data_IF_227961484999
#
_entry.id   IF_227961484999
#
_cell.length_a   1.000
_cell.length_b   1.000
_cell.length_c   1.000
_cell.angle_alpha   90.00
_cell.angle_beta   90.00
_cell.angle_gamma   90.00
#
_symmetry.space_group_name_H-M   'P 1'
#
loop_
_entity.id
_entity.type
_entity.pdbx_description
1 polymer ?
#
# COMPACT_ATOMS: atom_id res chain seq x y z
N UNK A 1 -21.72 -27.15 3.78
CA UNK A 1 -21.61 -28.09 3.00
C UNK A 1 -20.35 -27.90 2.25
N UNK A 2 -19.55 -28.93 2.14
CA UNK A 2 -19.06 -29.69 3.76
C UNK A 2 -17.43 -30.10 3.13
N UNK A 3 -16.64 -30.25 4.08
CA UNK A 3 -15.22 -31.34 4.64
C UNK A 3 -14.48 -31.60 3.43
N UNK A 4 -13.42 -31.47 4.29
CA UNK A 4 -12.18 -32.07 3.96
C UNK A 4 -12.07 -33.40 3.06
N UNK A 5 -11.17 -33.62 2.45
CA UNK A 5 -10.70 -35.28 2.32
C UNK A 5 -8.70 -34.65 2.60
N UNK A 6 -8.36 -35.19 3.71
CA UNK A 6 -6.82 -36.16 3.53
C UNK A 6 -6.05 -36.20 2.60
N UNK A 7 -4.85 -35.95 3.12
CA UNK A 7 -3.53 -36.52 2.88
C UNK A 7 -3.76 -37.65 1.70
N UNK A 8 -3.17 -37.55 0.75
CA UNK A 8 -1.96 -38.66 0.36
C UNK A 8 -0.35 -38.39 -0.64
N UNK A 9 0.41 -39.58 0.16
CA UNK A 9 1.90 -39.66 -0.20
C UNK A 9 1.83 -40.15 -1.26
N UNK A 10 2.99 -39.52 -2.23
CA UNK A 10 3.55 -39.95 -3.31
C UNK A 10 4.97 -39.45 -3.57
N UNK A 11 5.80 -40.67 -3.91
CA UNK A 11 7.38 -40.36 -3.21
C UNK A 11 7.72 -40.56 -4.00
N UNK A 12 9.62 -39.82 -4.68
CA UNK A 12 10.48 -39.98 -5.47
C UNK A 12 10.81 -40.00 -6.57
N UNK A 13 11.60 -39.15 -6.93
CA UNK A 13 11.86 -38.25 -8.21
C UNK A 13 13.45 -37.85 -7.40
N UNK A 14 14.47 -38.88 -7.78
CA UNK A 14 15.95 -38.99 -7.30
C UNK A 14 16.54 -38.40 -8.72
N UNK A 15 17.15 -36.95 -9.24
CA UNK A 15 18.28 -36.70 -9.92
C UNK A 15 19.64 -36.76 -9.32
N UNK A 16 20.50 -37.57 -9.27
CA UNK A 16 22.18 -37.23 -9.05
C UNK A 16 22.41 -36.20 -9.46
N UNK A 17 22.72 -34.64 -8.44
CA UNK A 17 23.56 -33.73 -9.09
C UNK A 17 24.98 -34.30 -8.74
N UNK A 18 26.20 -34.26 -9.39
CA UNK A 18 27.46 -34.72 -8.85
C UNK A 18 28.56 -33.85 -7.82
N UNK A 19 28.91 -34.33 -6.76
CA UNK A 19 29.61 -33.13 -5.64
C UNK A 19 30.28 -32.14 -6.51
N UNK A 20 30.27 -31.36 -6.00
CA UNK A 20 31.35 -30.02 -5.54
C UNK A 20 31.24 -30.46 -3.72
N UNK A 21 32.28 -30.95 -3.65
CA UNK A 21 32.12 -31.29 -1.69
C UNK A 21 32.22 -29.88 -0.85
N UNK A 22 31.47 -29.40 -0.36
CA UNK A 22 31.56 -28.29 0.51
C UNK A 22 32.69 -28.73 1.39
N UNK A 23 33.46 -27.67 1.16
CA UNK A 23 34.29 -27.17 2.73
C UNK A 23 33.52 -26.96 3.70
N UNK A 24 34.00 -28.30 4.46
CA UNK A 24 33.56 -27.90 5.75
C UNK A 24 33.47 -26.58 6.74
N UNK A 25 32.41 -25.64 6.73
CA UNK A 25 32.38 -24.35 7.27
C UNK A 25 32.48 -24.64 8.88
N UNK A 26 33.95 -24.64 9.35
CA UNK A 26 33.83 -24.30 10.94
C UNK A 26 33.53 -23.06 11.08
N UNK A 27 31.97 -23.63 12.11
CA UNK A 27 30.48 -22.28 11.88
C UNK A 27 30.79 -21.65 12.98
N UNK A 28 31.59 -20.78 12.18
CA UNK A 28 31.37 -19.52 12.77
C UNK A 28 30.61 -17.96 12.01
N UNK A 29 29.96 -17.94 12.48
CA UNK A 29 28.34 -16.91 12.08
C UNK A 29 29.28 -15.52 11.64
N UNK A 30 29.18 -15.56 10.60
CA UNK A 30 30.20 -14.39 10.03
C UNK A 30 28.87 -12.84 10.66
N UNK A 31 29.45 -11.63 10.88
CA UNK A 31 29.38 -11.07 11.90
C UNK A 31 27.93 -10.27 10.98
N UNK A 32 27.99 -10.26 10.04
CA UNK A 32 26.99 -9.37 8.89
C UNK A 32 26.22 -10.63 8.58
N UNK A 33 26.16 -11.21 8.90
CA UNK A 33 25.10 -12.65 8.59
C UNK A 33 24.16 -12.43 9.94
N UNK A 34 25.11 -12.49 11.33
CA UNK A 34 24.00 -12.22 12.15
C UNK A 34 23.45 -11.21 12.28
N UNK A 35 24.27 -9.98 12.08
CA UNK A 35 23.57 -8.56 11.84
C UNK A 35 22.17 -8.47 11.19
N UNK A 36 21.87 -9.64 9.87
CA UNK A 36 21.11 -9.95 8.76
C UNK A 36 20.20 -10.45 9.32
N UNK A 37 20.56 -11.24 10.20
CA UNK A 37 19.52 -12.42 11.10
C UNK A 37 18.26 -11.56 12.12
N UNK A 38 19.42 -10.53 12.64
CA UNK A 38 18.63 -9.97 13.54
C UNK A 38 17.91 -8.64 12.85
N UNK A 39 18.02 -8.22 11.75
CA UNK A 39 16.81 -7.60 10.93
C UNK A 39 15.82 -8.15 10.65
N UNK A 40 16.34 -9.80 10.24
CA UNK A 40 15.35 -10.75 9.33
C UNK A 40 14.28 -10.17 11.03
N UNK A 41 14.73 -10.83 11.85
CA UNK A 41 13.69 -10.81 13.24
C UNK A 41 12.98 -9.69 13.23
N UNK A 42 13.51 -8.26 13.08
CA UNK A 42 13.09 -6.95 13.15
C UNK A 42 11.91 -6.24 12.44
N UNK A 43 12.06 -7.21 11.25
CA UNK A 43 11.19 -7.04 10.35
C UNK A 43 9.68 -7.46 10.22
N UNK A 44 9.53 -8.73 11.13
CA UNK A 44 8.12 -9.28 10.91
C UNK A 44 7.22 -8.05 11.97
N UNK A 45 8.29 -7.42 12.99
CA UNK A 45 7.21 -6.45 13.83
C UNK A 45 6.76 -5.12 13.21
N UNK A 46 7.32 -4.66 12.06
CA UNK A 46 7.36 -3.79 11.14
C UNK A 46 8.03 -2.57 11.92
N UNK A 47 6.99 -1.51 12.02
CA UNK A 47 7.07 -0.07 13.04
C UNK A 47 6.86 -0.48 14.29
N UNK A 48 6.14 -1.32 14.63
CA UNK A 48 5.92 -1.75 16.23
C UNK A 48 5.47 -1.11 17.28
N UNK A 49 5.73 -0.70 18.40
CA UNK A 49 4.97 -0.01 19.51
C UNK A 49 5.73 1.16 19.77
N UNK A 50 6.17 1.47 18.31
CA UNK A 50 6.79 2.99 18.32
C UNK A 50 5.78 4.31 18.34
N UNK A 51 6.21 5.43 18.59
CA UNK A 51 5.38 6.76 18.65
C UNK A 51 6.40 7.92 18.33
N UNK A 52 6.00 7.45 16.86
CA UNK A 52 6.71 9.11 16.16
C UNK A 52 6.16 9.89 15.12
N UNK A 53 6.76 10.91 14.75
CA UNK A 53 5.91 11.59 13.62
C UNK A 53 7.19 11.00 11.98
N UNK A 54 6.99 10.49 10.97
CA UNK A 54 7.50 10.83 9.96
C UNK A 54 7.64 11.68 8.91
N UNK A 55 8.49 12.29 8.72
CA UNK A 55 8.11 13.12 7.16
C UNK A 55 8.99 12.88 6.22
N UNK A 56 8.26 12.85 4.78
CA UNK A 56 8.81 12.09 3.82
C UNK A 56 8.08 12.61 2.90
N UNK A 57 9.33 12.33 1.26
CA UNK A 57 8.63 13.30 -0.20
C UNK A 57 8.46 11.74 -0.66
N UNK A 58 7.67 11.51 -2.46
CA UNK A 58 7.93 10.65 -2.98
C UNK A 58 7.53 11.17 -3.81
N UNK A 59 9.00 11.50 -4.95
CA UNK A 59 8.91 11.93 -6.79
C UNK A 59 8.26 10.77 -7.24
N UNK A 60 7.48 11.11 -8.67
CA UNK A 60 7.10 10.16 -9.19
C UNK A 60 8.12 10.51 -10.41
N UNK A 61 8.83 9.34 -10.63
CA UNK A 61 10.01 9.34 -11.68
C UNK A 61 9.58 8.84 -13.69
N UNK A 62 8.10 9.06 -13.66
CA UNK A 62 7.41 8.34 -14.60
C UNK A 62 7.76 9.80 -15.80
N UNK A 63 8.66 9.04 -16.71
CA UNK A 63 8.39 9.91 -17.89
C UNK A 63 7.42 10.35 -18.60
N UNK A 64 7.02 11.65 -18.99
CA UNK A 64 6.23 11.69 -19.87
C UNK A 64 6.77 12.71 -21.08
N UNK A 65 6.17 12.19 -21.76
CA UNK A 65 6.36 12.66 -23.28
C UNK A 65 5.77 14.02 -23.81
N UNK A 66 6.45 15.43 -23.05
CA UNK A 66 5.81 16.77 -23.28
C UNK A 66 5.92 17.05 -24.82
N UNK A 67 6.32 16.40 -25.86
CA UNK A 67 6.09 16.46 -27.20
C UNK A 67 4.88 16.05 -27.71
N UNK A 68 3.92 15.55 -27.03
CA UNK A 68 2.81 15.20 -27.09
C UNK A 68 1.40 16.20 -27.17
N UNK A 69 1.68 16.97 -26.22
CA UNK A 69 1.06 17.67 -26.08
C UNK A 69 0.33 18.89 -27.22
N UNK A 70 1.34 18.89 -28.47
CA UNK A 70 0.66 20.06 -29.19
C UNK A 70 -0.69 19.27 -30.09
N UNK A 71 0.00 17.72 -30.43
CA UNK A 71 -1.18 16.97 -31.48
C UNK A 71 -2.04 16.67 -30.34
N UNK A 72 -2.16 16.14 -28.73
CA UNK A 72 -3.07 16.01 -28.39
C UNK A 72 -3.97 17.45 -28.01
N UNK A 73 -3.51 18.69 -28.29
CA UNK A 73 -4.63 19.80 -27.85
C UNK A 73 -5.10 19.89 -29.11
N UNK A 74 -4.63 19.39 -31.02
CA UNK A 74 -5.30 19.80 -31.73
C UNK A 74 -6.59 18.65 -31.81
N UNK A 75 -6.00 17.53 -31.68
CA UNK A 75 -6.89 15.89 -31.78
C UNK A 75 -8.30 16.49 -30.70
N UNK A 76 -7.96 17.19 -29.33
CA UNK A 76 -9.34 17.41 -28.60
C UNK A 76 -9.98 18.51 -28.78
N UNK A 77 -9.68 19.33 -29.87
CA UNK A 77 -10.65 20.76 -30.02
C UNK A 77 -12.01 20.19 -30.69
N UNK A 78 -11.97 19.07 -31.49
CA UNK A 78 -12.67 18.43 -31.82
C UNK A 78 -14.17 17.58 -30.77
N UNK A 79 -13.30 16.73 -30.28
CA UNK A 79 -13.68 16.21 -29.27
C UNK A 79 -13.85 16.32 -27.99
N UNK A 80 -14.40 17.57 -26.87
CA UNK A 80 -14.82 17.74 -25.87
C UNK A 80 -15.08 16.83 -24.68
N UNK A 81 -15.92 15.46 -25.39
CA UNK A 81 -15.89 14.95 -23.94
C UNK A 81 -15.10 12.99 -24.12
N UNK A 82 -13.63 13.57 -25.04
CA UNK A 82 -12.82 12.62 -25.20
C UNK A 82 -11.75 12.31 -24.12
N UNK A 83 -11.53 10.40 -23.64
CA UNK A 83 -11.11 10.49 -22.39
C UNK A 83 -9.72 11.07 -22.27
N UNK A 84 -8.56 10.90 -23.44
CA UNK A 84 -7.30 11.77 -23.30
C UNK A 84 -7.15 13.34 -22.66
N UNK A 85 -8.26 14.16 -22.16
CA UNK A 85 -8.45 15.14 -21.54
C UNK A 85 -7.92 15.08 -20.43
N UNK A 86 -7.94 14.02 -19.95
CA UNK A 86 -6.93 14.01 -18.95
C UNK A 86 -5.78 13.77 -18.82
N UNK A 87 -5.13 12.94 -20.27
CA UNK A 87 -3.48 12.47 -20.37
C UNK A 87 -3.17 13.65 -20.92
N UNK A 88 -3.66 15.31 -21.12
CA UNK A 88 -3.08 16.29 -21.72
C UNK A 88 -3.20 17.09 -20.29
N UNK A 89 -4.48 17.58 -19.75
CA UNK A 89 -4.09 18.42 -18.72
C UNK A 89 -3.15 17.66 -17.51
N UNK A 90 -2.75 16.35 -17.57
CA UNK A 90 -1.32 15.71 -16.42
C UNK A 90 -0.08 16.13 -17.68
N UNK A 91 -0.24 16.09 -18.70
CA UNK A 91 1.26 16.46 -19.61
C UNK A 91 1.26 17.96 -19.59
N UNK A 92 0.52 18.94 -19.29
CA UNK A 92 0.51 20.41 -19.05
C UNK A 92 0.68 20.64 -17.74
N UNK A 93 0.10 19.69 -17.20
CA UNK A 93 1.04 19.99 -15.33
C UNK A 93 2.21 19.86 -15.37
N UNK A 94 2.61 18.53 -16.01
CA UNK A 94 3.84 17.98 -15.76
C UNK A 94 4.84 19.32 -17.09
N UNK A 95 4.43 19.92 -17.89
CA UNK A 95 5.45 20.97 -18.46
C UNK A 95 5.57 21.84 -17.80
N UNK A 96 4.52 22.23 -17.08
CA UNK A 96 4.66 23.60 -16.09
C UNK A 96 5.35 23.84 -14.63
N UNK A 97 5.33 22.65 -14.38
CA UNK A 97 5.66 22.14 -12.59
C UNK A 97 6.65 21.21 -12.51
N UNK A 98 7.21 20.38 -13.58
CA UNK A 98 7.85 19.21 -13.31
C UNK A 98 7.14 17.91 -12.98
N UNK A 99 8.50 16.84 -12.35
CA UNK A 99 7.58 15.95 -11.94
C UNK A 99 6.79 16.28 -10.67
N UNK A 100 5.83 15.09 -10.55
CA UNK A 100 4.91 15.79 -8.71
C UNK A 100 5.91 14.74 -7.77
N UNK A 101 5.80 15.71 -6.70
CA UNK A 101 6.63 15.26 -5.52
C UNK A 101 4.96 15.59 -4.46
N UNK A 102 5.11 14.16 -3.76
CA UNK A 102 3.96 14.38 -2.97
C UNK A 102 4.64 14.38 -1.27
N UNK A 103 4.50 15.26 -0.51
CA UNK A 103 5.35 15.38 1.22
C UNK A 103 4.04 14.81 1.83
N UNK A 104 4.54 13.63 2.45
CA UNK A 104 3.92 12.81 3.49
C UNK A 104 4.16 13.14 4.91
N UNK A 105 3.29 13.31 5.88
CA UNK A 105 3.17 13.32 7.35
C UNK A 105 2.77 11.84 7.37
N UNK A 106 3.39 11.26 8.66
CA UNK A 106 2.95 10.22 9.38
C UNK A 106 2.93 9.94 10.82
N UNK A 107 1.68 10.49 11.02
CA UNK A 107 1.78 9.75 12.68
C UNK A 107 1.34 8.86 13.36
N UNK A 108 2.40 7.62 13.97
CA UNK A 108 2.64 6.46 13.72
C UNK A 108 2.66 6.31 15.50
N UNK A 109 1.52 5.36 16.57
CA UNK A 109 1.45 5.05 17.70
C UNK A 109 1.07 3.74 18.21
N UNK A 110 1.74 3.13 18.42
CA UNK A 110 1.57 1.36 18.48
C UNK A 110 0.61 0.75 17.77
N UNK A 111 0.74 0.46 15.90
CA UNK A 111 -0.02 0.06 15.34
C UNK A 111 -1.36 0.77 14.34
N UNK A 112 -1.57 2.15 14.98
CA UNK A 112 -2.40 3.28 14.81
C UNK A 112 -2.07 4.28 14.08
N UNK A 113 -1.99 4.64 13.43
CA UNK A 113 -1.88 6.07 12.34
C UNK A 113 -2.38 6.99 11.96
N UNK A 114 -2.15 8.16 11.53
CA UNK A 114 -2.50 8.92 10.56
C UNK A 114 -1.99 9.60 9.46
N UNK A 115 -2.24 9.30 8.26
CA UNK A 115 -1.33 9.73 7.24
C UNK A 115 -1.86 10.92 6.57
N UNK A 116 -0.88 11.92 6.33
CA UNK A 116 -1.27 12.95 5.70
C UNK A 116 -0.63 13.68 4.63
N UNK A 117 -1.64 13.53 3.49
CA UNK A 117 -0.58 13.87 2.22
C UNK A 117 -0.72 15.64 2.06
N UNK A 118 0.06 16.42 1.95
CA UNK A 118 0.37 17.50 1.51
C UNK A 118 -0.58 18.35 -0.14
N UNK A 119 -0.74 18.85 0.10
CA UNK A 119 -1.47 20.07 -1.02
C UNK A 119 -0.04 20.08 -2.45
N UNK A 120 -0.30 20.17 -3.06
CA UNK A 120 1.22 20.01 -4.59
C UNK A 120 1.24 21.07 -5.31
N UNK A 121 1.58 21.80 -5.58
CA UNK A 121 1.73 23.36 -6.60
C UNK A 121 0.44 22.75 -8.02
N UNK A 122 0.26 21.01 -8.43
CA UNK A 122 0.07 20.76 -9.36
C UNK A 122 -1.23 20.36 -9.05
N UNK A 123 -1.44 20.21 -7.65
CA UNK A 123 -3.13 20.12 -6.87
C UNK A 123 -2.97 21.01 -5.88
N UNK A 124 -3.27 22.20 -6.30
CA UNK A 124 -3.94 23.26 -5.12
C UNK A 124 -4.95 23.06 -4.27
N UNK A 125 -5.09 22.68 -2.90
CA UNK A 125 -6.08 22.53 -2.02
C UNK A 125 -6.40 21.15 -2.04
N UNK A 126 -6.20 20.46 -3.09
CA UNK A 126 -6.58 18.88 -3.02
C UNK A 126 -5.08 18.18 -1.80
N UNK A 127 -6.22 17.86 -0.63
CA UNK A 127 -5.24 16.90 0.09
C UNK A 127 -6.27 15.52 0.36
N UNK A 128 -5.19 14.76 1.37
CA UNK A 128 -5.91 13.47 1.27
C UNK A 128 -5.41 13.27 2.82
N UNK A 129 -6.12 12.78 3.53
CA UNK A 129 -5.67 12.78 5.44
C UNK A 129 -6.87 11.22 5.25
N UNK A 130 -5.84 10.21 6.04
CA UNK A 130 -5.99 8.72 6.78
C UNK A 130 -6.02 8.80 7.92
N UNK A 131 -7.02 7.64 8.72
CA UNK A 131 -6.31 7.79 10.12
C UNK A 131 -7.45 6.40 10.51
N UNK A 132 -6.10 5.54 10.98
CA UNK A 132 -6.53 4.31 11.26
C UNK A 132 -6.12 3.88 12.89
N UNK A 133 -7.47 4.05 13.37
CA UNK A 133 -6.94 3.32 15.15
C UNK A 133 -7.82 2.18 15.25
N UNK A 134 -8.11 1.47 16.33
CA UNK A 134 -8.38 0.51 16.99
C UNK A 134 -9.82 0.38 16.83
N UNK A 135 -10.25 1.54 17.00
CA UNK A 135 -11.74 1.34 17.43
C UNK A 135 -12.49 1.99 15.89
N UNK A 136 -11.38 2.35 14.63
CA UNK A 136 -12.67 2.52 13.48
C UNK A 136 -11.28 3.78 12.79
N UNK A 137 -11.79 4.39 12.15
CA UNK A 137 -10.67 5.16 11.14
C UNK A 137 -11.87 6.05 10.19
N UNK A 138 -10.84 6.94 9.70
CA UNK A 138 -11.50 7.78 8.67
C UNK A 138 -10.46 8.53 7.58
N UNK A 139 -11.54 8.53 6.44
CA UNK A 139 -10.37 9.54 5.36
C UNK A 139 -10.97 10.62 5.30
N UNK A 140 -10.40 11.97 4.82
CA UNK A 140 -10.99 13.17 4.48
C UNK A 140 -10.20 13.80 3.28
N UNK A 141 -11.00 14.32 2.90
CA UNK A 141 -10.47 15.33 1.33
C UNK A 141 -11.15 16.58 2.05
N UNK A 142 -11.00 17.52 0.91
CA UNK A 142 -11.57 18.99 1.57
C UNK A 142 -12.71 19.27 1.14
N UNK A 143 -13.56 18.30 0.46
CA UNK A 143 -15.09 18.02 0.70
C UNK A 143 -15.63 17.53 1.15
N UNK A 144 -15.11 16.06 1.39
CA UNK A 144 -15.76 15.13 2.31
C UNK A 144 -14.83 14.29 3.23
N UNK A 145 -16.03 13.73 4.05
CA UNK A 145 -15.12 13.01 5.22
C UNK A 145 -15.77 11.30 4.94
N UNK A 146 -15.51 10.08 4.98
CA UNK A 146 -15.57 9.27 5.29
C UNK A 146 -15.35 8.96 6.60
N UNK A 147 -16.32 7.95 7.47
CA UNK A 147 -15.93 7.34 8.71
C UNK A 147 -15.89 6.16 8.52
N UNK A 148 -15.11 5.52 8.64
CA UNK A 148 -14.86 4.22 8.63
C UNK A 148 -15.04 3.34 10.39
N UNK A 149 -15.96 1.96 9.97
CA UNK A 149 -16.07 1.11 11.06
C UNK A 149 -15.22 0.24 12.00
N UNK A 150 -15.04 -0.65 12.83
CA UNK A 150 -13.85 -1.20 13.11
C UNK A 150 -13.15 -1.49 12.07
N UNK A 151 -11.89 -2.37 11.90
CA UNK A 151 -10.98 -2.32 11.26
C UNK A 151 -11.20 -4.31 10.21
N UNK A 152 -11.86 -4.01 8.91
CA UNK A 152 -12.27 -4.81 8.40
C UNK A 152 -14.03 -5.10 8.19
N UNK A 153 -14.43 -4.27 8.56
CA UNK A 153 -15.91 -3.81 8.45
C UNK A 153 -16.35 -2.87 6.93
N UNK A 154 -15.47 -2.04 6.36
CA UNK A 154 -15.46 -1.02 5.47
C UNK A 154 -15.20 -2.12 3.91
N UNK A 155 -15.71 -1.53 3.11
CA UNK A 155 -15.49 -1.42 1.69
C UNK A 155 -13.96 -1.16 1.11
N UNK A 156 -13.26 -2.29 0.16
CA UNK A 156 -12.06 -2.19 0.21
C UNK A 156 -11.57 -1.29 -0.39
N UNK A 157 -12.42 -0.36 -1.26
CA UNK A 157 -12.16 0.73 -1.93
C UNK A 157 -12.02 1.92 -0.60
N UNK A 158 -12.77 1.52 0.60
CA UNK A 158 -12.65 2.68 1.55
C UNK A 158 -11.89 2.54 2.65
N UNK A 159 -10.97 1.23 2.48
CA UNK A 159 -9.60 1.00 4.13
C UNK A 159 -9.05 1.99 3.88
N UNK A 160 -8.96 2.81 5.44
CA UNK A 160 -7.88 3.64 5.12
C UNK A 160 -6.29 3.22 5.68
N UNK A 161 -6.46 1.55 5.98
CA UNK A 161 -5.56 0.38 6.53
C UNK A 161 -4.27 0.14 4.91
N UNK A 162 -4.73 -0.16 3.88
CA UNK A 162 -4.61 -0.03 2.65
C UNK A 162 -3.28 1.11 2.73
N UNK A 163 -4.22 2.55 2.84
CA UNK A 163 -2.79 3.22 2.38
C UNK A 163 -1.98 3.77 3.69
N UNK A 164 -2.22 3.63 5.19
CA UNK A 164 -1.15 3.52 5.69
C UNK A 164 -0.33 2.44 6.02
N UNK A 165 -0.61 1.31 5.26
CA UNK A 165 0.59 0.12 5.17
C UNK A 165 0.81 -0.06 4.01
N UNK A 166 0.50 0.58 2.84
CA UNK A 166 1.47 1.30 1.40
C UNK A 166 2.28 2.60 2.37
N UNK A 167 2.22 3.22 3.04
CA UNK A 167 3.17 4.23 3.37
C UNK A 167 4.19 3.88 4.86
N UNK A 168 3.25 2.69 5.46
CA UNK A 168 4.57 2.46 6.73
C UNK A 168 5.55 1.78 5.81
N UNK A 169 5.23 0.88 4.72
CA UNK A 169 6.17 0.17 3.93
C UNK A 169 7.15 1.07 3.20
N UNK A 170 6.61 2.14 2.94
CA UNK A 170 7.76 3.07 2.05
C UNK A 170 8.54 3.76 3.16
N UNK A 171 8.26 3.86 4.78
CA UNK A 171 8.62 4.41 5.72
C UNK A 171 9.96 3.13 6.17
N UNK A 172 9.52 2.02 5.50
CA UNK A 172 10.21 0.92 6.58
C UNK A 172 11.41 0.97 5.31
N UNK A 173 11.14 1.38 4.34
CA UNK A 173 12.48 1.15 3.14
C UNK A 173 13.57 2.01 3.53
N UNK A 174 13.60 2.86 4.15
CA UNK A 174 14.07 3.58 4.81
C UNK A 174 15.53 3.14 5.88
N UNK A 175 14.79 2.04 6.29
CA UNK A 175 15.92 1.32 7.31
C UNK A 175 16.56 0.10 6.28
N UNK A 176 15.80 0.11 4.85
CA UNK A 176 17.10 -0.63 3.74
C UNK A 176 16.05 -1.27 2.67
N UNK A 177 16.83 -1.01 1.58
CA UNK A 177 16.35 -1.44 0.35
C UNK A 177 15.75 -3.11 0.18
N UNK A 178 14.10 -3.12 0.50
CA UNK A 178 13.70 -4.05 0.51
C UNK A 178 13.43 -4.77 1.42
N UNK A 179 13.64 -3.83 2.72
CA UNK A 179 13.00 -4.18 4.10
C UNK A 179 11.66 -5.08 3.91
N UNK A 180 10.77 -4.34 3.51
CA UNK A 180 9.48 -5.42 3.29
C UNK A 180 9.36 -6.85 2.92
N UNK A 181 10.85 -6.88 2.29
CA UNK A 181 11.48 -8.41 1.81
C UNK A 181 12.17 -9.67 2.94
N UNK A 182 12.56 -8.79 3.58
CA UNK A 182 12.78 -9.16 4.77
C UNK A 182 12.80 -10.40 5.63
N UNK A 183 11.44 -10.26 5.77
CA UNK A 183 10.47 -11.79 6.57
C UNK A 183 10.71 -12.91 5.72
N UNK A 184 10.80 -12.40 4.09
CA UNK A 184 10.87 -14.17 3.50
C UNK A 184 12.24 -14.70 3.88
N UNK A 185 13.30 -14.26 4.14
CA UNK A 185 14.67 -15.05 4.41
C UNK A 185 14.50 -15.63 5.75
N UNK A 186 13.66 -15.69 6.69
CA UNK A 186 13.59 -16.40 8.08
C UNK A 186 13.58 -17.47 7.94
N UNK A 187 13.01 -18.36 6.77
CA UNK A 187 12.96 -20.10 7.10
C UNK A 187 14.41 -20.39 6.37
N UNK A 188 15.22 -19.57 6.21
CA UNK A 188 16.46 -19.44 5.42
C UNK A 188 17.45 -19.03 4.22
N UNK A 189 18.57 -18.77 3.64
CA UNK A 189 18.86 -17.86 3.03
C UNK A 189 20.65 -18.42 2.59
N UNK A 190 20.97 -18.23 1.07
CA UNK A 190 21.73 -18.30 1.00
C UNK A 190 22.79 -17.05 0.96
N UNK A 191 24.24 -16.83 1.76
CA UNK A 191 24.84 -15.72 2.23
C UNK A 191 25.96 -15.81 1.94
N UNK A 192 26.57 -14.54 0.92
CA UNK A 192 27.60 -14.95 0.67
C UNK A 192 28.32 -13.32 0.95
N UNK A 193 29.36 -13.61 2.23
CA UNK A 193 30.78 -12.45 2.49
C UNK A 193 31.33 -11.90 1.22
N UNK A 194 31.55 -10.80 1.10
CA UNK A 194 32.35 -10.22 -0.39
C UNK A 194 33.57 -8.83 0.05
N UNK A 195 34.19 -8.94 -1.12
CA UNK A 195 35.42 -7.87 -0.12
C UNK A 195 34.52 -6.57 0.76
N UNK A 196 35.86 -5.81 1.06
CA UNK A 196 35.44 -4.57 1.72
C UNK A 196 34.19 -4.22 2.87
N UNK A 197 34.09 -5.11 3.29
CA UNK A 197 32.71 -5.85 4.53
C UNK A 197 31.39 -5.68 2.91
N UNK A 198 31.41 -6.10 1.76
CA UNK A 198 30.22 -6.14 1.36
C UNK A 198 29.28 -7.65 1.69
N UNK A 199 28.83 -7.89 1.38
CA UNK A 199 27.65 -9.06 1.70
C UNK A 199 26.64 -9.20 0.56
N UNK A 200 25.86 -10.57 0.17
CA UNK A 200 24.66 -10.77 -0.43
C UNK A 200 24.27 -11.87 0.01
N UNK A 201 22.93 -11.88 -0.27
CA UNK A 201 21.90 -12.66 0.49
C UNK A 201 20.86 -12.90 -0.28
N UNK A 202 20.62 -14.32 -0.65
CA UNK A 202 19.29 -14.66 -1.61
C UNK A 202 18.73 -15.86 -1.31
N UNK A 203 17.25 -15.87 -1.45
CA UNK A 203 16.40 -16.71 -1.74
C UNK A 203 15.65 -16.99 -2.93
N UNK A 204 14.55 -18.34 -2.69
CA UNK A 204 13.72 -18.66 -3.53
C UNK A 204 12.45 -18.68 -3.10
N UNK A 205 11.68 -17.44 -3.37
CA UNK A 205 10.12 -17.86 -2.91
C UNK A 205 8.92 -17.76 -3.87
N UNK A 206 7.47 -18.20 -3.41
CA UNK A 206 6.64 -18.20 -4.36
C UNK A 206 5.65 -17.04 -4.06
N UNK A 207 5.20 -16.45 -5.37
CA UNK A 207 4.51 -15.16 -5.10
C UNK A 207 3.50 -15.60 -6.28
N UNK A 208 1.70 -15.91 -6.16
CA UNK A 208 0.86 -16.02 -7.13
C UNK A 208 1.24 -17.32 -7.74
N UNK A 209 1.95 -17.83 -7.48
CA UNK A 209 2.11 -19.47 -8.19
C UNK A 209 3.77 -19.15 -8.97
N UNK A 210 4.37 -17.93 -8.92
CA UNK A 210 5.29 -17.92 -9.65
C UNK A 210 6.74 -18.26 -8.88
N UNK A 211 7.39 -18.75 -9.25
CA UNK A 211 8.44 -19.04 -8.58
C UNK A 211 9.45 -17.54 -8.71
N UNK A 212 10.14 -16.85 -7.51
CA UNK A 212 10.47 -15.55 -6.94
C UNK A 212 11.73 -15.87 -6.75
N UNK A 213 13.00 -15.21 -7.37
CA UNK A 213 14.39 -15.15 -6.47
C UNK A 213 14.36 -13.69 -6.26
N UNK A 214 14.73 -13.68 -4.83
CA UNK A 214 14.95 -12.09 -3.71
C UNK A 214 16.46 -12.34 -3.47
N UNK A 215 17.01 -11.40 -4.02
CA UNK A 215 18.48 -10.46 -3.60
C UNK A 215 18.28 -9.24 -2.69
N UNK A 216 19.54 -9.63 -1.66
CA UNK A 216 19.52 -8.53 -1.14
C UNK A 216 21.18 -8.46 -1.31
N UNK A 217 21.60 -6.67 -1.23
CA UNK A 217 23.12 -6.44 -0.86
C UNK A 217 23.16 -5.59 0.07
N UNK A 218 24.57 -5.20 0.42
CA UNK A 218 24.59 -4.53 1.00
C UNK A 218 26.26 -4.45 1.28
N UNK A 219 26.47 -3.71 2.69
CA UNK A 219 27.98 -3.82 3.47
C UNK A 219 27.62 -3.91 4.46
N UNK A 220 28.58 -4.09 5.57
CA UNK A 220 28.60 -4.06 6.92
C UNK A 220 30.51 -3.90 7.31
N UNK A 221 30.14 -2.63 8.12
CA UNK A 221 31.66 -2.48 9.00
C UNK A 221 31.61 -3.25 10.60
N UNK A 222 32.41 -4.28 10.69
CA UNK A 222 32.78 -5.22 11.75
C UNK A 222 33.56 -3.78 12.94
N UNK A 223 33.81 -2.60 12.23
CA UNK A 223 34.45 -1.89 13.67
C UNK A 223 33.19 -1.34 14.27
N UNK A 224 32.37 -0.38 13.60
CA UNK A 224 31.04 -0.07 14.20
C UNK A 224 30.10 -0.96 14.29
N UNK A 225 30.25 -2.12 13.87
CA UNK A 225 29.20 -3.05 13.96
C UNK A 225 27.95 -2.72 12.93
N UNK A 226 27.70 -1.55 12.01
CA UNK A 226 27.15 -1.02 11.26
C UNK A 226 27.02 -1.95 10.13
N UNK A 227 25.74 -2.03 9.69
CA UNK A 227 25.38 -2.79 8.22
C UNK A 227 24.23 -1.81 7.86
N UNK A 228 24.60 -1.95 6.47
CA UNK A 228 23.41 -1.10 5.26
C UNK A 228 23.00 -2.17 4.09
N UNK A 229 21.15 -2.44 4.05
CA UNK A 229 20.88 -2.97 2.89
C UNK A 229 21.02 -1.98 2.02
N UNK A 230 22.02 -1.89 0.66
CA UNK A 230 22.03 -1.13 -0.36
C UNK A 230 21.05 -1.35 -1.47
N UNK A 231 20.58 -2.16 -1.62
CA UNK A 231 19.50 -2.97 -2.43
C UNK A 231 19.30 -4.18 -2.42
N UNK A 232 17.67 -4.22 -3.01
CA UNK A 232 16.69 -5.57 -2.84
C UNK A 232 16.39 -5.58 -4.81
N UNK A 233 16.27 -7.27 -5.06
CA UNK A 233 16.03 -7.23 -6.72
C UNK A 233 15.00 -8.45 -6.05
N UNK A 234 13.50 -8.38 -6.60
CA UNK A 234 12.90 -10.07 -6.86
C UNK A 234 12.57 -10.04 -8.00
N UNK A 235 12.92 -10.93 -9.02
CA UNK A 235 12.69 -11.38 -10.14
C UNK A 235 11.90 -12.47 -10.14
N UNK A 236 11.14 -12.63 -11.29
CA UNK A 236 10.42 -14.07 -11.59
C UNK A 236 11.55 -14.93 -12.45
N UNK A 237 11.60 -15.98 -11.66
CA UNK A 237 12.35 -17.51 -12.41
C UNK A 237 12.16 -17.33 -13.99
N UNK A 238 10.79 -17.25 -14.42
CA UNK A 238 10.19 -17.74 -15.60
C UNK A 238 10.16 -15.97 -16.45
N UNK A 239 10.09 -14.86 -15.74
CA UNK A 239 10.29 -13.78 -16.65
C UNK A 239 11.20 -12.47 -16.00
N UNK A 240 12.56 -12.88 -16.37
CA UNK A 240 13.18 -11.92 -15.94
C UNK A 240 13.25 -10.43 -16.17
N UNK A 241 12.28 -9.90 -17.24
CA UNK A 241 11.64 -8.59 -17.14
C UNK A 241 10.65 -8.16 -16.24
N UNK A 242 10.30 -8.69 -15.35
CA UNK A 242 8.90 -8.14 -14.10
C UNK A 242 9.76 -8.55 -12.87
N UNK A 243 10.84 -7.50 -12.86
CA UNK A 243 11.74 -7.04 -11.38
C UNK A 243 11.55 -5.92 -10.74
N UNK A 244 11.26 -6.70 -9.70
CA UNK A 244 10.97 -4.91 -8.37
C UNK A 244 12.58 -5.12 -7.64
N UNK A 245 12.58 -3.54 -7.92
CA UNK A 245 14.14 -3.24 -7.42
C UNK A 245 14.12 -2.29 -6.50
N UNK A 246 14.78 -2.11 -5.44
CA UNK A 246 14.86 -0.98 -4.42
C UNK A 246 16.28 -0.75 -4.36
N UNK A 247 16.84 0.38 -4.31
CA UNK A 247 18.02 1.29 -3.75
C UNK A 247 18.39 1.96 -2.95
N UNK A 248 18.90 1.87 -1.58
CA UNK A 248 19.46 2.75 -0.87
C UNK A 248 20.23 3.27 -0.81
N UNK A 249 20.65 4.55 -0.16
CA UNK A 249 21.68 5.98 -0.56
C UNK A 249 21.33 7.09 0.90
N UNK A 250 22.49 7.51 0.37
CA UNK A 250 23.00 8.81 1.35
C UNK A 250 22.56 8.25 2.72
N UNK A 251 23.00 7.46 3.98
CA UNK A 251 23.30 6.76 4.89
C UNK A 251 23.03 8.07 5.79
N UNK A 252 22.60 7.83 6.46
CA UNK A 252 22.87 8.87 8.01
C UNK A 252 21.75 8.34 9.14
N UNK A 253 22.71 8.29 10.44
CA UNK A 253 21.96 8.14 11.70
C UNK A 253 20.73 9.18 12.24
N UNK A 254 19.71 8.73 12.39
CA UNK A 254 18.40 9.68 12.54
C UNK A 254 18.02 9.38 14.15
N UNK A 255 18.89 10.50 14.81
CA UNK A 255 18.20 10.19 16.24
C UNK A 255 16.78 9.58 16.86
N UNK A 256 15.78 9.88 16.38
CA UNK A 256 14.65 9.46 17.02
C UNK A 256 14.10 7.98 16.63
N UNK A 257 14.97 7.82 15.54
CA UNK A 257 14.56 6.30 14.78
C UNK A 257 15.39 5.43 15.74
N UNK A 258 16.76 6.13 16.37
CA UNK A 258 18.08 4.87 16.62
C UNK A 258 18.57 3.96 15.63
N UNK A 259 18.36 4.74 14.55
CA UNK A 259 19.17 3.37 13.43
C UNK A 259 19.56 4.41 12.50
N UNK A 260 20.41 3.73 11.56
CA UNK A 260 20.94 4.40 9.98
C UNK A 260 19.91 3.93 9.34
N UNK A 261 19.73 5.21 8.24
CA UNK A 261 18.71 5.11 7.62
C UNK A 261 19.41 5.83 5.79
N UNK A 262 18.86 5.18 5.42
CA UNK A 262 18.77 6.00 4.06
C UNK A 262 18.09 7.09 3.93
N UNK A 263 18.62 7.89 3.40
CA UNK A 263 17.95 9.25 2.88
C UNK A 263 17.10 9.44 1.66
N UNK A 264 17.38 8.77 0.85
CA UNK A 264 17.28 8.60 -0.41
C UNK A 264 16.76 6.79 -1.22
N UNK A 265 15.87 6.91 -0.99
CA UNK A 265 15.69 5.32 -1.68
C UNK A 265 14.10 5.15 -3.12
N UNK A 266 15.46 4.64 -4.23
CA UNK A 266 14.42 4.50 -5.56
C UNK A 266 14.10 3.57 -5.96
N UNK A 267 12.71 3.11 -5.94
CA UNK A 267 11.71 1.85 -6.25
C UNK A 267 11.90 2.20 -8.23
N UNK A 268 12.29 0.76 -8.46
CA UNK A 268 11.92 0.53 -10.06
C UNK A 268 11.21 -1.04 -10.43
N UNK A 269 10.97 -1.35 -11.27
CA UNK A 269 9.87 -2.04 -12.10
C UNK A 269 10.76 -2.04 -13.56
N UNK A 270 10.65 -3.20 -13.58
CA UNK A 270 11.28 -3.51 -15.08
C UNK A 270 12.00 -3.02 -15.84
N UNK A 271 13.38 -2.96 -14.46
CA UNK A 271 14.64 -2.32 -14.78
C UNK A 271 14.30 -0.35 -15.18
N UNK A 272 13.13 -0.04 -14.78
CA UNK A 272 13.16 1.61 -14.89
C UNK A 272 12.64 2.07 -13.57
N UNK A 273 13.31 2.78 -13.23
CA UNK A 273 13.06 3.91 -11.68
C UNK A 273 11.45 4.47 -12.12
N UNK A 274 10.61 4.28 -11.41
CA UNK A 274 9.34 4.96 -11.25
C UNK A 274 8.90 5.89 -9.84
N UNK A 275 9.72 5.61 -9.16
CA UNK A 275 9.31 6.02 -7.54
C UNK A 275 10.85 6.65 -6.92
N UNK A 276 10.98 7.71 -6.24
CA UNK A 276 11.99 8.27 -5.21
C UNK A 276 11.11 8.49 -4.63
N UNK A 277 11.90 8.32 -3.09
CA UNK A 277 11.36 8.14 -1.79
C UNK A 277 12.82 9.31 -1.46
N UNK A 278 12.07 10.17 -0.47
CA UNK A 278 12.88 10.99 0.46
C UNK A 278 12.74 11.43 1.81
N UNK A 279 13.90 10.83 2.76
CA UNK A 279 13.33 10.95 4.27
C UNK A 279 13.79 12.66 4.60
N UNK A 280 12.44 13.30 5.39
CA UNK A 280 12.72 14.57 5.64
C UNK A 280 13.31 14.55 7.18
N UNK A 281 12.48 14.10 7.89
CA UNK A 281 13.04 13.81 9.34
C UNK A 281 12.12 13.36 9.86
N UNK A 282 12.42 12.00 11.48
CA UNK A 282 11.34 11.85 12.00
C UNK A 282 11.15 12.80 13.57
N UNK A 283 10.23 12.77 14.34
CA UNK A 283 9.83 13.56 15.46
C UNK A 283 9.58 12.70 16.39
N UNK A 284 9.82 12.85 17.56
CA UNK A 284 9.01 11.79 18.73
C UNK A 284 7.68 12.01 18.83
N UNK A 285 6.83 11.35 19.43
CA UNK A 285 5.11 11.28 19.53
C UNK A 285 4.74 11.15 20.59
N UNK A 286 4.08 12.01 21.34
CA UNK A 286 3.10 11.75 22.23
C UNK A 286 1.85 11.07 22.45
N UNK A 287 1.76 10.44 23.38
CA UNK A 287 0.27 9.86 22.80
C UNK A 287 -0.76 10.96 23.05
N UNK A 288 -0.32 11.42 24.07
CA UNK A 288 -1.45 13.09 23.93
C UNK A 288 -1.83 13.60 22.62
N UNK A 289 -0.67 13.80 22.27
CA UNK A 289 -0.29 14.70 20.75
C UNK A 289 -0.81 13.45 19.58
N UNK A 290 -0.63 12.15 19.74
CA UNK A 290 -1.33 11.56 18.74
C UNK A 290 -2.64 11.39 18.93
N UNK A 291 -3.57 10.97 20.05
CA UNK A 291 -4.76 11.68 20.38
C UNK A 291 -5.92 12.47 19.81
N UNK A 292 -4.87 13.69 19.65
CA UNK A 292 -5.27 15.06 19.37
C UNK A 292 -5.48 15.25 17.98
N UNK A 293 -4.29 14.53 16.79
CA UNK A 293 -4.58 14.44 15.70
C UNK A 293 -5.09 13.42 15.39
N UNK A 294 -5.33 12.47 15.71
CA UNK A 294 -6.28 10.96 15.44
C UNK A 294 -7.82 11.51 15.54
N UNK A 295 -8.48 12.35 16.36
CA UNK A 295 -9.82 12.49 16.43
C UNK A 295 -10.38 12.64 15.48
N UNK A 296 -11.72 11.82 15.35
CA UNK A 296 -12.87 11.93 14.72
C UNK A 296 -13.33 13.15 14.04
N UNK A 297 -13.13 13.38 12.81
CA UNK A 297 -13.59 14.73 12.42
C UNK A 297 -15.07 14.44 12.71
N UNK A 298 -15.94 16.24 12.73
CA UNK A 298 -17.17 16.30 12.61
C UNK A 298 -17.65 16.95 11.27
N UNK A 299 -18.43 17.09 11.13
CA UNK A 299 -18.85 18.19 9.45
C UNK A 299 -18.52 19.82 9.37
N UNK A 300 -18.49 20.17 10.88
CA UNK A 300 -17.65 21.72 10.77
C UNK A 300 -17.40 20.96 11.92
N UNK A 301 -15.64 21.95 11.93
CA UNK A 301 -14.34 22.14 13.44
C UNK A 301 -13.38 22.21 12.82
N UNK A 302 -12.30 21.94 13.23
CA UNK A 302 -10.94 23.00 13.24
C UNK A 302 -10.09 21.34 13.27
N UNK A 303 -9.52 21.01 12.44
CA UNK A 303 -8.40 20.08 12.78
C UNK A 303 -7.28 20.28 12.97
N UNK A 304 -6.08 19.91 13.98
CA UNK A 304 -5.03 20.64 14.48
C UNK A 304 -3.98 20.65 13.45
N UNK A 305 -3.91 20.21 12.26
CA UNK A 305 -3.23 20.39 11.09
C UNK A 305 -3.44 21.26 10.27
N UNK A 306 -4.84 20.98 9.88
CA UNK A 306 -5.26 21.91 8.36
C UNK A 306 -6.03 22.94 9.09
N UNK A 307 -6.51 23.22 10.36
CA UNK A 307 -7.32 24.26 10.88
C UNK A 307 -9.07 24.14 10.81
N UNK A 308 -9.55 25.08 10.00
CA UNK A 308 -10.86 25.02 10.51
C UNK A 308 -11.42 24.57 9.07
N UNK A 309 -12.29 23.36 9.10
CA UNK A 309 -13.25 22.54 8.01
C UNK A 309 -14.66 22.82 8.00
N UNK A 310 -15.16 22.26 6.73
CA UNK A 310 -16.65 22.27 6.44
C UNK A 310 -16.81 21.33 5.57
N UNK A 311 -17.05 20.48 5.64
CA UNK A 311 -17.24 19.04 5.04
C UNK A 311 -18.44 19.18 4.09
N UNK A 312 -18.78 19.30 2.89
CA UNK A 312 -20.40 19.21 2.33
C UNK A 312 -20.79 17.87 2.28
N UNK A 313 -20.03 17.03 2.52
CA UNK A 313 -20.31 15.52 2.73
C UNK A 313 -20.01 14.81 3.55
N UNK A 314 -20.75 14.06 4.33
CA UNK A 314 -19.92 13.26 5.32
C UNK A 314 -20.78 11.80 5.17
N UNK A 315 -19.73 10.75 4.82
CA UNK A 315 -20.33 9.25 4.11
C UNK A 315 -19.82 8.23 5.34
N UNK A 316 -20.78 7.83 6.41
CA UNK A 316 -20.45 6.98 7.58
C UNK A 316 -20.93 5.68 7.46
N UNK A 317 -19.99 4.95 7.70
CA UNK A 317 -19.77 3.74 6.96
C UNK A 317 -19.52 2.88 8.80
N UNK A 318 -19.92 3.59 9.40
CA UNK A 318 -19.48 2.57 11.36
C UNK A 318 -20.40 1.34 11.34
N UNK A 319 -21.33 2.08 10.61
CA UNK A 319 -22.83 0.52 11.57
C UNK A 319 -22.98 0.12 10.20
N UNK A 320 -24.03 -0.78 10.72
CA UNK A 320 -24.52 -2.05 9.71
C UNK A 320 -25.38 -1.01 8.20
N UNK A 321 -25.46 -0.09 8.34
CA UNK A 321 -25.89 0.49 7.05
C UNK A 321 -25.10 2.04 6.95
N UNK A 322 -24.66 2.53 5.58
CA UNK A 322 -23.47 3.47 5.46
C UNK A 322 -24.62 4.67 5.47
N UNK A 323 -24.29 5.67 5.88
CA UNK A 323 -25.69 7.00 6.01
C UNK A 323 -24.59 7.78 5.10
N UNK A 324 -25.68 8.83 4.55
CA UNK A 324 -25.10 9.85 3.92
C UNK A 324 -25.25 11.41 4.26
N UNK A 325 -24.70 12.16 4.83
CA UNK A 325 -25.06 14.05 5.24
C UNK A 325 -24.58 14.42 4.19
N UNK A 326 -25.08 14.95 3.35
CA UNK A 326 -24.89 16.06 2.64
C UNK A 326 -25.45 17.73 3.38
N UNK A 327 -24.37 18.64 3.38
CA UNK A 327 -24.12 19.62 4.00
C UNK A 327 -24.38 21.24 2.44
N UNK A 328 -25.48 21.89 2.55
CA UNK A 328 -25.25 22.75 1.94
C UNK A 328 -25.03 24.28 2.65
N UNK A 329 -23.72 24.75 2.52
CA UNK A 329 -23.28 26.06 3.49
C UNK A 329 -24.32 27.44 2.53
N UNK A 330 -24.50 27.07 1.21
CA UNK A 330 -25.12 28.81 1.25
C UNK A 330 -26.68 28.35 1.48
N UNK A 331 -27.60 27.51 1.63
CA UNK A 331 -28.79 27.40 1.75
C UNK A 331 -28.75 26.89 3.26
N UNK A 332 -27.29 26.61 4.05
CA UNK A 332 -27.06 26.49 5.54
C UNK A 332 -28.14 24.75 6.07
N UNK A 333 -28.75 24.14 5.03
CA UNK A 333 -29.15 22.71 4.98
C UNK A 333 -28.76 21.60 5.10
N UNK A 334 -28.76 20.82 5.78
CA UNK A 334 -28.72 19.34 5.80
C UNK A 334 -29.72 18.48 5.68
N UNK A 335 -29.49 17.17 4.59
CA UNK A 335 -29.84 15.95 4.17
C UNK A 335 -29.35 15.08 4.58
N UNK A 336 -29.96 13.98 4.91
CA UNK A 336 -29.77 12.62 5.43
C UNK A 336 -30.06 11.79 4.44
N UNK A 337 -29.47 10.41 4.33
CA UNK A 337 -29.92 9.83 3.42
C UNK A 337 -29.03 8.13 3.75
N UNK A 338 -29.94 7.15 3.47
CA UNK A 338 -29.54 6.22 3.88
C UNK A 338 -29.19 5.25 2.24
N UNK A 339 -27.94 4.43 2.54
CA UNK A 339 -28.00 3.74 1.09
C UNK A 339 -28.63 3.08 0.36
N UNK A 340 -29.71 2.58 0.64
CA UNK A 340 -31.37 2.61 0.15
C UNK A 340 -32.02 3.67 -0.72
N UNK A 341 -32.06 4.72 -0.03
CA UNK A 341 -32.55 6.15 -0.65
C UNK A 341 -31.50 6.77 -1.53
N UNK A 342 -30.10 6.34 -1.74
CA UNK A 342 -29.71 7.23 -3.05
C UNK A 342 -30.12 6.68 -4.46
N UNK A 343 -29.52 6.73 -5.48
CA UNK A 343 -30.36 6.45 -6.89
C UNK A 343 -30.19 5.13 -7.26
N UNK A 344 -28.71 4.69 -6.53
CA UNK A 344 -27.77 3.72 -6.49
C UNK A 344 -28.50 2.61 -6.04
N UNK A 345 -28.38 3.15 -4.41
CA UNK A 345 -29.03 2.17 -3.92
C UNK A 345 -30.89 1.56 -4.54
N UNK A 346 -31.19 2.29 -4.76
CA UNK A 346 -32.54 1.92 -5.62
C UNK A 346 -32.58 1.38 -6.63
N UNK A 347 -31.69 1.66 -7.65
CA UNK A 347 -30.90 1.01 -8.37
C UNK A 347 -30.57 -0.66 -7.99
N UNK A 348 -30.21 -1.11 -7.26
CA UNK A 348 -29.63 -2.34 -7.31
C UNK A 348 -30.27 -3.07 -6.12
N UNK A 349 -31.40 -2.54 -5.18
CA UNK A 349 -32.60 -2.81 -4.76
C UNK A 349 -33.67 -3.27 -5.86
N UNK A 350 -33.76 -2.11 -7.08
CA UNK A 350 -34.62 -3.21 -8.06
C UNK A 350 -33.98 -4.42 -8.58
N UNK A 351 -32.77 -3.95 -9.06
CA UNK A 351 -32.33 -5.59 -9.78
C UNK A 351 -31.93 -7.25 -8.81
N UNK A 352 -31.91 -6.81 -7.42
CA UNK A 352 -32.19 -7.81 -6.31
C UNK A 352 -32.99 -8.60 -6.75
N UNK A 353 -34.13 -6.99 -6.94
CA UNK A 353 -35.63 -8.21 -6.78
C UNK A 353 -36.23 -8.52 -8.01
N UNK A 354 -35.59 -7.93 -9.50
CA UNK A 354 -36.11 -8.37 -10.76
C UNK A 354 -35.14 -10.04 -10.60
N UNK A 355 -33.93 -9.97 -10.24
CA UNK A 355 -33.48 -11.26 -9.97
C UNK A 355 -33.59 -12.72 -8.75
N UNK A 356 -34.28 -12.22 -7.90
CA UNK A 356 -34.99 -13.22 -7.16
C UNK A 356 -36.43 -13.38 -8.09
N UNK A 357 -37.32 -12.69 -8.97
CA UNK A 357 -38.31 -12.68 -9.39
C UNK A 357 -38.00 -13.96 -10.67
N UNK A 358 -36.92 -13.72 -11.00
CA UNK A 358 -36.03 -14.68 -12.13
C UNK A 358 -36.06 -15.99 -11.84
N UNK A 359 -35.34 -15.91 -10.30
CA UNK A 359 -34.90 -17.21 -9.76
C UNK A 359 -36.34 -17.94 -9.50
N UNK A 360 -37.19 -17.36 -8.80
CA UNK A 360 -38.49 -18.02 -8.73
C UNK A 360 -39.33 -18.39 -9.84
N UNK A 361 -39.07 -18.06 -10.94
CA UNK A 361 -40.13 -18.25 -12.35
C UNK A 361 -38.95 -19.46 -12.52
N UNK A 362 -37.54 -19.44 -13.04
CA UNK A 362 -37.09 -20.40 -13.34
C UNK A 362 -37.41 -21.76 -12.50
N UNK A 363 -37.28 -21.50 -11.08
CA UNK A 363 -37.62 -22.53 -9.92
C UNK A 363 -38.80 -23.41 -10.28
N UNK A 364 -39.63 -22.15 -10.34
CA UNK A 364 -41.41 -23.05 -10.85
C UNK A 364 -41.12 -23.65 -12.25
N UNK A 365 -40.62 -23.24 -13.27
CA UNK A 365 -40.56 -23.74 -14.18
C UNK A 365 -39.78 -25.48 -14.22
N UNK A 366 -38.70 -25.49 -13.32
CA UNK A 366 -38.34 -26.93 -13.03
C UNK A 366 -38.73 -27.66 -12.65
N UNK A 367 -39.88 -27.39 -11.68
CA UNK A 367 -41.07 -27.73 -10.89
C UNK A 367 -41.97 -28.30 -11.57
N UNK A 368 -42.63 -27.53 -12.62
CA UNK A 368 -43.58 -27.78 -13.75
C UNK A 368 -43.03 -29.00 -14.82
N UNK A 369 -41.46 -28.66 -15.38
CA UNK A 369 -41.28 -29.76 -16.11
C UNK A 369 -40.74 -30.83 -15.28
N UNK A 370 -40.57 -31.47 -14.07
CA UNK A 370 -40.16 -32.52 -13.20
C UNK A 370 -41.70 -33.38 -13.49
N UNK A 371 -42.84 -32.59 -12.81
CA UNK A 371 -44.29 -33.04 -12.75
C UNK A 371 -44.92 -33.53 -13.76
N UNK A 372 -44.49 -33.00 -14.98
CA UNK A 372 -44.99 -33.37 -16.77
C UNK A 372 -44.42 -34.44 -17.15
N UNK A 373 -42.34 -34.30 -16.54
CA UNK A 373 -41.80 -35.50 -16.72
C UNK A 373 -42.60 -37.22 -15.77
N UNK A 374 -42.63 -36.85 -14.51
CA UNK A 374 -42.99 -37.95 -13.75
C UNK A 374 -44.50 -38.01 -14.02
N UNK A 375 -45.18 -37.72 -15.15
CA UNK A 375 -46.31 -37.86 -15.32
C UNK A 375 -46.66 -38.65 -16.44
N UNK A 376 -45.60 -38.73 -17.32
CA UNK A 376 -45.08 -39.79 -19.08
C UNK A 376 -44.55 -40.72 -18.69
N UNK A 377 -44.25 -41.20 -17.33
CA UNK A 377 -43.83 -42.70 -16.90
C UNK A 377 -44.91 -42.95 -16.12
#
# INVERSE_FOLDING_TARGET
MPMCPSLTTLAVGVVASLATAPAAATGESHPAKEWLDGLIRQAEQGLGERSIIVHYAAEELKRYDVTEIPHLREKLKRFPEHPDHDKLRRLELFERHGPEVREYTMWYHAGEARLNLEPTPMLPGLYFDVCSTRSGGWRMSPRQLFLTGAPGTEPPSHNPRQSIAASSNEILSFFGAGWSMLPRFKDGYEFRAGQGGTWEATITFRVNDRVTRGRLRGTFEPASGRGRITESLAESADTPASAWRETADEWAHDPVLGAEIARVVVLGMDGKPFRRLMFRRAEPLSEARFREVAATPMLTGRDPIRGEYTFTQVTDMTGAETRYTTYDPEAGTMTHRSEGQTPRGQRQSRLTYAGWVLAAVIASTIVILRVRASRAT
#
